data_IF_101178170300
#
_entry.id   IF_101178170300
#
_cell.length_a   1.000
_cell.length_b   1.000
_cell.length_c   1.000
_cell.angle_alpha   90.00
_cell.angle_beta   90.00
_cell.angle_gamma   90.00
#
_symmetry.space_group_name_H-M   'P 1'
#
loop_
_entity.id
_entity.type
_entity.pdbx_description
1 polymer ?
#
# COMPACT_ATOMS: atom_id res chain seq x y z
N UNK A 1 -13.22 17.38 18.80
CA UNK A 1 -11.65 16.35 19.22
C UNK A 1 -10.92 16.62 20.13
N UNK A 2 -10.45 15.66 21.10
CA UNK A 2 -9.93 15.98 22.52
C UNK A 2 -8.19 15.63 22.64
N UNK A 3 -7.07 16.70 22.53
CA UNK A 3 -6.21 16.24 22.06
C UNK A 3 -5.27 15.73 23.80
N UNK A 4 -4.44 15.22 23.82
CA UNK A 4 -4.02 14.70 25.19
C UNK A 4 -2.51 14.76 24.75
N UNK A 5 -1.87 15.00 26.25
CA UNK A 5 -0.71 15.67 26.16
C UNK A 5 0.67 14.85 26.62
N UNK A 6 0.54 13.16 26.62
CA UNK A 6 1.12 12.42 26.91
C UNK A 6 2.18 12.22 25.61
N UNK A 7 3.42 11.67 26.13
CA UNK A 7 4.44 11.14 24.74
C UNK A 7 3.43 9.96 23.99
N UNK A 8 3.11 10.16 23.01
CA UNK A 8 2.70 9.03 21.92
C UNK A 8 3.74 9.11 20.86
N UNK A 9 4.50 7.72 21.10
CA UNK A 9 6.01 6.94 20.05
C UNK A 9 4.73 6.10 19.43
N UNK A 10 3.88 6.28 18.58
CA UNK A 10 3.36 5.08 17.75
C UNK A 10 3.53 5.91 16.26
N UNK A 11 4.77 5.43 15.56
CA UNK A 11 4.54 5.58 14.33
C UNK A 11 3.26 4.39 14.27
N UNK A 12 2.46 5.42 13.14
CA UNK A 12 1.45 3.86 12.46
C UNK A 12 1.95 3.15 11.42
N UNK A 13 2.00 2.30 10.87
CA UNK A 13 2.26 1.47 9.56
C UNK A 13 1.22 0.75 9.18
N UNK A 14 0.82 0.78 7.58
CA UNK A 14 -0.24 -0.15 6.70
C UNK A 14 1.03 -1.13 5.78
N UNK A 15 0.53 -2.15 6.23
CA UNK A 15 0.95 -3.04 5.54
C UNK A 15 0.08 -3.26 3.91
N UNK A 16 0.47 -3.04 3.12
CA UNK A 16 -0.41 -3.19 1.59
C UNK A 16 0.20 -4.12 0.48
N UNK A 17 -0.70 -5.00 0.10
CA UNK A 17 -0.35 -5.31 -1.09
C UNK A 17 -1.06 -4.80 -2.39
N UNK A 18 -0.26 -4.96 -3.64
CA UNK A 18 -0.29 -4.73 -4.82
C UNK A 18 -0.24 -5.50 -5.67
N UNK A 19 -1.33 -6.24 -7.02
CA UNK A 19 -1.55 -6.56 -7.98
C UNK A 19 -1.46 -5.50 -9.13
N UNK A 20 -0.77 -5.99 -9.91
CA UNK A 20 -0.50 -4.54 -11.38
C UNK A 20 -0.43 -5.93 -12.40
N UNK A 21 -1.46 -5.20 -13.55
CA UNK A 21 -1.00 -5.89 -15.03
C UNK A 21 0.22 -5.49 -15.45
N UNK A 22 0.58 -4.45 -15.22
CA UNK A 22 2.16 -3.82 -15.43
C UNK A 22 2.98 -3.64 -14.50
N UNK A 23 4.05 -3.61 -14.67
CA UNK A 23 5.55 -3.38 -13.89
C UNK A 23 4.77 -2.15 -13.17
N UNK A 24 5.16 -1.96 -11.67
CA UNK A 24 4.72 -0.96 -10.88
C UNK A 24 6.02 -0.20 -11.08
N UNK A 25 5.51 1.30 -10.99
CA UNK A 25 6.26 2.52 -11.60
C UNK A 25 5.31 3.84 -11.14
N UNK A 26 5.99 5.11 -10.57
CA UNK A 26 5.60 6.09 -9.51
C UNK A 26 4.33 7.02 -10.67
N UNK A 27 4.57 6.59 -12.11
CA UNK A 27 3.62 7.55 -13.23
C UNK A 27 2.19 6.33 -13.55
N UNK A 28 2.94 5.22 -13.30
CA UNK A 28 1.03 4.17 -13.45
C UNK A 28 0.27 4.39 -12.36
N UNK A 29 0.83 4.10 -11.25
CA UNK A 29 0.50 4.21 -9.92
C UNK A 29 -0.31 5.88 -9.77
N UNK A 30 0.54 7.14 -9.73
CA UNK A 30 -0.13 8.08 -9.86
C UNK A 30 -1.57 8.13 -10.66
N UNK A 31 -1.52 7.72 -12.13
CA UNK A 31 -3.10 7.58 -12.84
C UNK A 31 -3.53 6.61 -12.24
N UNK A 32 -3.73 5.63 -11.83
CA UNK A 32 -4.24 4.41 -11.30
C UNK A 32 -5.20 5.39 -9.83
N UNK A 33 -4.43 6.14 -8.86
CA UNK A 33 -5.14 6.09 -7.78
C UNK A 33 -5.80 7.64 -8.45
N UNK A 34 -5.32 7.91 -9.69
CA UNK A 34 -7.00 8.79 -10.17
C UNK A 34 -6.11 10.52 -9.84
N UNK A 35 -4.66 10.92 -9.23
CA UNK A 35 -4.27 12.02 -9.59
C UNK A 35 -4.36 13.02 -11.11
N UNK A 36 -4.51 13.79 -10.82
CA UNK A 36 -4.06 14.63 -11.65
C UNK A 36 -2.65 15.27 -11.98
N UNK A 37 -2.09 15.88 -12.82
CA UNK A 37 -1.09 16.40 -13.42
C UNK A 37 -1.88 18.23 -13.62
N UNK A 38 -1.29 19.14 -12.67
CA UNK A 38 -1.23 20.41 -12.32
C UNK A 38 -2.67 20.54 -11.29
N UNK A 39 -2.49 19.70 -10.39
CA UNK A 39 -3.37 19.80 -9.25
C UNK A 39 -2.79 20.36 -8.25
N UNK A 40 -3.32 20.90 -6.67
CA UNK A 40 -2.63 21.71 -6.05
C UNK A 40 -1.62 20.26 -5.17
N UNK A 41 -2.36 19.60 -5.19
CA UNK A 41 -2.03 18.22 -4.40
C UNK A 41 -1.05 17.20 -5.25
N UNK A 42 -0.21 17.75 -6.87
CA UNK A 42 0.39 16.99 -7.71
C UNK A 42 1.76 16.40 -6.83
N UNK A 43 2.46 17.03 -6.20
CA UNK A 43 3.99 16.55 -5.50
C UNK A 43 3.53 15.63 -4.54
N UNK A 44 2.73 16.28 -3.66
CA UNK A 44 2.46 14.85 -2.44
C UNK A 44 1.75 13.53 -3.37
N UNK A 45 1.10 13.64 -4.16
CA UNK A 45 0.32 12.74 -5.04
C UNK A 45 2.03 11.80 -5.67
N UNK A 46 2.94 12.59 -6.16
CA UNK A 46 4.09 12.37 -6.23
C UNK A 46 4.94 11.30 -5.47
N UNK A 47 4.57 12.33 -4.43
CA UNK A 47 5.54 11.76 -2.79
C UNK A 47 5.09 10.26 -2.45
N UNK A 48 3.81 9.99 -2.76
CA UNK A 48 3.32 9.05 -2.29
C UNK A 48 3.30 7.86 -2.77
N UNK A 49 3.22 8.11 -4.39
CA UNK A 49 3.31 7.13 -5.40
C UNK A 49 4.84 6.38 -5.39
N UNK A 50 5.79 7.48 -5.10
CA UNK A 50 7.46 6.99 -4.54
C UNK A 50 7.42 5.88 -3.18
N UNK A 51 6.89 6.67 -2.38
CA UNK A 51 6.92 5.69 -1.11
C UNK A 51 6.00 4.51 -1.28
N UNK A 52 5.05 4.49 -1.81
CA UNK A 52 4.42 3.67 -2.03
C UNK A 52 5.41 2.37 -2.53
N UNK A 53 6.23 2.27 -3.89
CA UNK A 53 7.38 2.13 -4.68
C UNK A 53 8.64 1.45 -3.50
N UNK A 54 9.05 2.43 -2.97
CA UNK A 54 10.02 2.26 -1.66
C UNK A 54 9.49 1.28 -1.04
N UNK A 55 8.41 1.30 -0.35
CA UNK A 55 7.98 0.56 0.72
C UNK A 55 8.02 -1.26 -0.11
N UNK A 56 7.69 -1.43 -1.41
CA UNK A 56 7.77 -2.86 -1.76
C UNK A 56 9.16 -2.98 -1.60
N UNK A 57 10.21 -2.27 -1.69
CA UNK A 57 11.36 -3.03 -1.62
C UNK A 57 12.33 -3.35 0.00
N UNK A 58 11.08 -2.72 1.14
CA UNK A 58 11.37 -2.91 2.49
C UNK A 58 10.72 -3.85 3.03
N UNK A 59 9.90 -5.02 2.56
CA UNK A 59 8.87 -5.90 2.77
C UNK A 59 7.98 -5.59 3.64
N UNK A 60 7.54 -6.47 4.83
CA UNK A 60 6.38 -6.41 5.51
C UNK A 60 6.83 -5.79 6.61
N UNK A 61 5.92 -5.07 7.49
CA UNK A 61 5.90 -4.83 9.01
C UNK A 61 5.60 -6.10 9.23
N UNK A 62 6.63 -5.99 10.57
CA UNK A 62 6.07 -7.55 11.83
C UNK A 62 6.06 -8.69 11.35
N UNK A 63 6.70 -8.75 9.64
CA UNK A 63 6.55 -10.15 9.02
C UNK A 63 7.95 -10.17 8.37
N UNK A 64 8.48 -11.70 8.63
CA UNK A 64 9.64 -11.90 7.85
C UNK A 64 9.76 -13.09 7.26
N UNK A 65 9.14 -12.37 5.52
CA UNK A 65 8.72 -13.83 4.68
C UNK A 65 9.77 -14.08 3.47
N UNK A 66 10.45 -15.01 3.54
CA UNK A 66 11.41 -14.90 2.29
C UNK A 66 10.46 -14.78 0.92
N UNK A 67 9.38 -15.57 0.80
CA UNK A 67 8.61 -14.98 -0.55
C UNK A 67 7.15 -15.02 -0.74
N UNK A 68 6.94 -14.14 -1.32
CA UNK A 68 5.27 -13.93 -1.39
C UNK A 68 4.51 -15.57 -1.75
N UNK A 69 3.73 -16.44 -1.13
CA UNK A 69 2.74 -16.93 -1.35
C UNK A 69 1.51 -16.84 -0.93
N UNK A 70 0.52 -17.74 -1.42
CA UNK A 70 -0.79 -17.92 -0.76
C UNK A 70 -1.02 -17.87 0.77
N UNK A 71 -0.19 -18.29 1.58
CA UNK A 71 -0.47 -18.82 2.69
C UNK A 71 0.14 -17.43 3.16
N UNK A 72 1.33 -17.02 3.23
CA UNK A 72 1.67 -15.69 3.37
C UNK A 72 0.55 -14.43 3.21
N UNK A 73 -0.15 -14.32 2.37
CA UNK A 73 -1.06 -13.07 1.78
C UNK A 73 -1.64 -13.39 2.27
N UNK A 74 -2.18 -14.64 2.86
CA UNK A 74 -3.75 -14.78 3.56
C UNK A 74 -3.36 -14.45 5.08
N UNK A 75 -2.44 -14.39 5.65
CA UNK A 75 -2.20 -14.24 6.84
C UNK A 75 -2.21 -12.52 7.58
N UNK A 76 -1.38 -11.90 6.21
CA UNK A 76 -1.23 -10.51 6.51
C UNK A 76 -2.71 -9.56 6.13
N UNK A 77 -3.05 -10.06 4.65
CA UNK A 77 -4.71 -9.54 3.97
C UNK A 77 -5.67 -10.21 4.52
N UNK A 78 -6.05 -11.54 4.85
CA UNK A 78 -7.17 -12.33 4.21
C UNK A 78 -7.10 -12.89 3.87
N UNK A 79 -8.18 -13.96 3.86
CA UNK A 79 -8.79 -14.97 2.66
C UNK A 79 -8.89 -14.76 1.07
N UNK A 80 -9.92 -13.52 1.61
CA UNK A 80 -10.30 -12.71 0.52
C UNK A 80 -9.09 -12.39 -0.58
N UNK A 81 -8.18 -11.63 0.02
CA UNK A 81 -6.90 -11.10 -0.60
C UNK A 81 -6.09 -12.15 -1.49
N UNK A 82 -6.12 -13.26 -0.48
CA UNK A 82 -5.15 -14.30 -0.97
C UNK A 82 -5.75 -14.91 -2.07
N UNK A 83 -7.13 -15.06 -2.33
CA UNK A 83 -7.97 -15.54 -3.60
C UNK A 83 -7.66 -14.75 -4.72
N UNK A 84 -8.00 -13.53 -4.85
CA UNK A 84 -7.48 -12.07 -5.67
C UNK A 84 -5.96 -12.42 -5.85
N UNK A 85 -5.26 -12.55 -4.97
CA UNK A 85 -3.58 -12.65 -5.71
C UNK A 85 -3.32 -14.04 -6.17
N UNK A 86 -3.87 -15.85 -5.62
CA UNK A 86 -3.87 -16.47 -6.31
C UNK A 86 -4.68 -16.36 -8.02
N UNK A 87 -5.46 -15.75 -8.21
CA UNK A 87 -6.87 -15.77 -9.53
C UNK A 87 -5.12 -14.60 -10.62
N UNK A 88 -4.97 -13.76 -10.03
CA UNK A 88 -3.94 -12.83 -10.68
C UNK A 88 -2.58 -12.70 -11.29
N UNK A 89 -1.96 -13.73 -10.08
CA UNK A 89 -0.72 -14.50 -10.66
C UNK A 89 -0.82 -15.31 -11.40
N UNK A 90 -1.97 -16.40 -11.57
CA UNK A 90 -2.38 -17.01 -12.78
C UNK A 90 -2.54 -16.55 -13.80
N UNK A 91 -2.97 -14.97 -13.79
CA UNK A 91 -3.14 -14.23 -15.03
C UNK A 91 -1.50 -13.51 -15.64
N UNK A 92 -0.50 -13.78 -14.72
CA UNK A 92 1.10 -12.87 -14.77
C UNK A 92 0.58 -11.57 -14.88
N UNK A 93 0.18 -11.14 -13.51
CA UNK A 93 -0.15 -9.82 -12.91
C UNK A 93 1.39 -9.82 -12.00
N UNK A 94 1.98 -8.57 -12.33
CA UNK A 94 2.82 -7.99 -10.99
C UNK A 94 2.13 -8.43 -9.66
N UNK A 95 3.09 -8.81 -8.88
CA UNK A 95 2.59 -9.17 -7.14
C UNK A 95 3.66 -8.01 -6.43
N UNK A 96 2.97 -7.23 -5.55
CA UNK A 96 4.13 -6.29 -4.76
C UNK A 96 3.37 -6.66 -2.95
N UNK A 97 3.96 -6.46 -2.19
CA UNK A 97 3.74 -6.15 -0.47
C UNK A 97 4.96 -5.11 -0.33
N UNK A 98 4.38 -4.58 0.60
CA UNK A 98 5.36 -3.36 1.24
C UNK A 98 4.39 -2.85 3.07
N UNK A 99 5.25 -1.82 2.97
CA UNK A 99 4.26 -0.95 3.88
C UNK A 99 4.79 0.21 3.79
N UNK A 100 3.98 1.36 4.17
CA UNK A 100 3.93 2.78 4.50
C UNK A 100 4.23 2.91 6.40
N UNK A 101 4.46 4.71 6.50
CA UNK A 101 4.42 4.68 7.75
C UNK A 101 3.95 6.26 7.66
N UNK A 102 3.39 6.14 8.88
CA UNK A 102 3.30 8.24 9.25
C UNK A 102 3.96 8.91 9.35
N UNK A 103 5.28 8.68 9.63
CA UNK A 103 6.38 8.89 9.66
C UNK A 103 7.48 9.84 8.17
N UNK A 104 6.81 9.29 6.93
CA UNK A 104 6.70 9.85 6.01
C UNK A 104 5.68 11.38 5.55
N UNK A 105 5.72 11.65 4.33
CA UNK A 105 5.50 12.91 4.07
C UNK A 105 3.27 12.94 4.57
N UNK A 106 3.11 14.15 4.09
CA UNK A 106 1.40 14.03 4.70
C UNK A 106 0.83 13.45 3.99
N UNK A 107 0.64 13.48 2.77
CA UNK A 107 -0.44 12.53 2.00
C UNK A 107 -0.12 10.83 2.36
N UNK A 108 0.71 10.77 2.72
CA UNK A 108 1.55 9.34 2.44
C UNK A 108 1.38 8.60 4.15
N UNK A 109 1.37 9.90 5.23
CA UNK A 109 0.62 9.85 6.85
C UNK A 109 -0.59 9.32 6.88
N UNK A 110 -1.81 10.56 5.72
CA UNK A 110 -2.48 10.29 6.02
C UNK A 110 -3.57 8.59 5.39
N UNK A 111 -2.57 8.19 4.29
CA UNK A 111 -3.07 7.04 3.46
C UNK A 111 -3.14 5.83 4.56
N UNK A 112 -1.54 6.12 5.28
CA UNK A 112 -0.88 4.96 6.06
C UNK A 112 -2.05 5.16 7.63
N UNK A 113 -2.79 6.28 8.38
CA UNK A 113 -3.48 6.31 9.10
C UNK A 113 -5.40 6.24 8.75
N UNK A 114 -5.07 5.75 7.49
CA UNK A 114 -6.80 5.17 7.18
C UNK A 114 -6.44 3.60 6.48
N UNK A 115 -7.71 3.28 6.55
CA UNK A 115 -8.31 1.82 5.81
C UNK A 115 -8.60 1.99 4.35
N UNK A 116 -7.76 1.31 3.18
CA UNK A 116 -8.35 1.46 1.74
C UNK A 116 -8.32 0.13 1.01
N UNK A 117 -9.44 0.29 0.29
CA UNK A 117 -9.14 -0.69 -1.26
C UNK A 117 -9.79 -0.33 -2.07
N UNK A 118 -8.71 -0.20 -3.26
CA UNK A 118 -8.92 0.17 -4.70
C UNK A 118 -8.43 -1.35 -5.28
N UNK A 119 -10.26 -1.02 -6.44
CA UNK A 119 -10.31 -2.29 -7.50
C UNK A 119 -10.46 -1.53 -8.59
N UNK A 120 -9.41 -1.55 -9.52
CA UNK A 120 -9.50 -0.74 -11.06
C UNK A 120 -8.79 -1.44 -12.01
N UNK A 121 -9.36 -0.82 -13.63
CA UNK A 121 -9.00 -2.02 -14.58
C UNK A 121 -7.42 -1.90 -14.41
N UNK A 122 -6.85 -3.49 -14.38
CA UNK A 122 -5.60 -3.72 -14.20
C UNK A 122 -4.67 -3.35 -13.06
N UNK A 123 -5.39 -3.20 -12.05
CA UNK A 123 -4.56 -3.07 -10.64
C UNK A 123 -5.49 -3.00 -9.98
N UNK A 124 -4.99 -3.67 -8.36
CA UNK A 124 -5.67 -3.98 -7.41
C UNK A 124 -4.38 -3.35 -6.15
N UNK A 125 -5.24 -2.93 -5.04
CA UNK A 125 -4.14 -2.09 -3.72
C UNK A 125 -5.27 -2.25 -2.54
N UNK A 126 -5.32 -3.45 -1.58
CA UNK A 126 -5.60 -3.40 -0.56
C UNK A 126 -4.34 -3.41 0.90
N UNK A 127 -4.68 -1.98 1.40
CA UNK A 127 -3.67 -1.02 2.46
C UNK A 127 -5.07 -1.13 3.70
N UNK A 128 -5.65 -2.63 4.07
CA UNK A 128 -5.95 -2.87 5.43
C UNK A 128 -5.54 -3.63 6.28
N UNK A 129 -4.37 -3.71 6.55
CA UNK A 129 -3.57 -4.14 7.07
C UNK A 129 -2.56 -3.45 7.93
N UNK A 130 -3.29 -2.61 9.04
CA UNK A 130 -3.06 -1.57 9.86
C UNK A 130 -2.93 -1.77 11.20
N UNK A 131 -1.28 -1.00 11.50
CA UNK A 131 -0.94 -1.10 13.18
C UNK A 131 -0.73 0.07 13.30
N UNK A 132 -1.31 0.07 14.51
CA UNK A 132 -1.52 2.18 14.97
C UNK A 132 -1.20 1.83 16.55
#
# INVERSE_FOLDING_TARGET
MKIRIGYVTNSSSTNFLILSKKELTPEYLFKKLGFKKGSIIEQHAWDLCENIINGTFRGLRYFDFDEMNYENVKEVFGEEAAEKYKKYKGKGFYTYMGYTSSDEDTLTSFFTTDTFELEENGIYINGRSCVW
#
